data_IF_848553813357
#
_entry.id   IF_848553813357
#
_cell.length_a   1.000
_cell.length_b   1.000
_cell.length_c   1.000
_cell.angle_alpha   90.00
_cell.angle_beta   90.00
_cell.angle_gamma   90.00
#
_symmetry.space_group_name_H-M   'P 1'
#
loop_
_entity.id
_entity.type
_entity.pdbx_description
1 polymer ?
#
# COMPACT_ATOMS: atom_id res chain seq x y z
N UNK A 1 16.29 -3.43 21.74
CA UNK A 1 15.95 -2.19 20.45
C UNK A 1 16.20 -2.47 19.53
N UNK A 2 15.08 -3.88 18.97
CA UNK A 2 15.47 -4.13 17.43
C UNK A 2 14.50 -3.43 16.54
N UNK A 3 15.51 -2.58 15.63
CA UNK A 3 15.11 -1.72 14.72
C UNK A 3 14.58 -2.51 13.76
N UNK A 4 12.89 -3.08 13.93
CA UNK A 4 12.03 -3.93 12.48
C UNK A 4 12.47 -2.94 11.45
N UNK A 5 13.49 -3.38 10.36
CA UNK A 5 13.35 -3.00 9.47
C UNK A 5 12.73 -3.95 8.30
N UNK A 6 10.74 -3.59 7.92
CA UNK A 6 10.50 -4.46 7.25
C UNK A 6 10.74 -5.05 6.01
N UNK A 7 11.01 -6.79 6.91
CA UNK A 7 11.52 -7.57 6.52
C UNK A 7 10.79 -8.42 4.96
N UNK A 8 10.90 -8.29 3.80
CA UNK A 8 10.29 -8.88 3.44
C UNK A 8 8.69 -8.94 2.97
N UNK A 9 8.11 -7.60 2.47
CA UNK A 9 6.73 -7.69 2.21
C UNK A 9 7.09 -8.67 0.58
N UNK A 10 6.74 -10.25 1.03
CA UNK A 10 6.59 -11.09 0.00
C UNK A 10 5.99 -11.01 -1.18
N UNK A 11 5.84 -9.70 -1.69
CA UNK A 11 5.12 -9.19 -2.90
C UNK A 11 5.04 -10.46 -3.90
N UNK A 12 4.17 -11.17 -4.22
CA UNK A 12 3.76 -11.82 -4.92
C UNK A 12 2.85 -11.54 -6.01
N UNK A 13 2.84 -11.00 -6.91
CA UNK A 13 1.36 -11.04 -8.37
C UNK A 13 1.28 -12.24 -8.79
N UNK A 14 0.06 -12.90 -8.25
CA UNK A 14 -0.62 -13.10 -8.94
C UNK A 14 -1.09 -12.38 -10.26
N UNK A 15 -1.70 -12.93 -11.35
CA UNK A 15 -2.11 -12.05 -12.50
C UNK A 15 -3.34 -11.00 -12.16
N UNK A 16 -4.10 -11.18 -11.15
CA UNK A 16 -5.36 -10.86 -11.04
C UNK A 16 -5.44 -10.37 -9.15
N UNK A 17 -4.07 -10.51 -8.43
CA UNK A 17 -4.19 -9.84 -7.13
C UNK A 17 -2.49 -9.57 -6.21
N UNK A 18 -2.76 -8.76 -5.82
CA UNK A 18 -1.74 -7.96 -5.02
C UNK A 18 -1.47 -8.97 -3.72
N UNK A 19 -0.47 -9.49 -3.21
CA UNK A 19 -0.69 -9.85 -1.71
C UNK A 19 0.54 -9.31 -1.14
N UNK A 20 0.13 -8.90 0.52
CA UNK A 20 0.79 -8.20 1.28
C UNK A 20 0.37 -9.16 2.78
N UNK A 21 1.13 -9.02 3.58
CA UNK A 21 1.36 -9.43 4.77
C UNK A 21 1.79 -8.20 5.65
N UNK A 22 0.78 -7.73 6.73
CA UNK A 22 0.56 -6.69 7.53
C UNK A 22 1.18 -7.45 8.93
N UNK A 23 1.55 -7.02 10.03
CA UNK A 23 2.70 -7.29 11.26
C UNK A 23 3.31 -8.44 11.66
N UNK A 24 3.18 -9.40 12.51
CA UNK A 24 4.14 -10.38 12.58
C UNK A 24 3.66 -11.27 13.83
N UNK A 25 3.98 -12.58 13.42
CA UNK A 25 3.55 -13.37 14.64
C UNK A 25 2.33 -13.35 14.46
N UNK A 26 1.26 -13.97 15.96
CA UNK A 26 -0.11 -14.37 15.91
C UNK A 26 -0.85 -13.13 15.49
N UNK A 27 -0.30 -11.86 15.24
CA UNK A 27 -1.60 -10.81 14.68
C UNK A 27 -0.93 -10.45 13.28
N UNK A 28 -0.35 -11.27 12.34
CA UNK A 28 -0.08 -11.56 10.67
C UNK A 28 -1.31 -11.20 10.30
N UNK A 29 -1.75 -10.23 9.27
CA UNK A 29 -2.52 -10.08 8.76
C UNK A 29 -2.36 -10.67 7.12
N UNK A 30 -2.74 -11.18 6.49
CA UNK A 30 -2.04 -11.67 4.78
C UNK A 30 -3.82 -11.28 4.32
N UNK A 31 -3.64 -9.70 3.43
CA UNK A 31 -3.98 -9.44 2.22
C UNK A 31 -4.22 -9.62 0.92
N UNK A 32 -5.18 -10.51 0.37
CA UNK A 32 -4.94 -10.32 -1.29
C UNK A 32 -5.68 -9.14 -2.10
N UNK A 33 -5.07 -8.57 -2.05
CA UNK A 33 -5.70 -6.63 -2.94
C UNK A 33 -6.26 -7.15 -4.17
N UNK A 34 -7.79 -6.88 -4.64
CA UNK A 34 -7.98 -6.80 -5.64
C UNK A 34 -7.49 -5.70 -6.74
N UNK A 35 -8.16 -5.72 -7.89
CA UNK A 35 -7.75 -4.96 -8.67
C UNK A 35 -8.40 -3.21 -8.39
N UNK A 36 -7.95 -2.19 -8.39
CA UNK A 36 -8.07 -1.08 -7.97
C UNK A 36 -9.65 -0.59 -8.77
N UNK A 37 -10.62 0.00 -8.00
CA UNK A 37 -11.69 0.84 -9.02
C UNK A 37 -10.73 2.00 -9.37
N UNK A 38 -11.43 2.79 -10.45
CA UNK A 38 -10.87 4.08 -10.80
C UNK A 38 -10.68 5.28 -9.47
N UNK A 39 -11.70 5.08 -8.74
CA UNK A 39 -10.96 6.17 -7.76
C UNK A 39 -10.27 5.67 -7.23
N UNK A 40 -9.99 4.86 -6.52
CA UNK A 40 -8.34 3.96 -5.92
C UNK A 40 -7.42 4.46 -6.60
N UNK A 41 -7.65 4.36 -7.83
CA UNK A 41 -6.34 4.48 -8.87
C UNK A 41 -6.07 5.91 -8.90
N UNK A 42 -6.58 6.79 -8.96
CA UNK A 42 -6.93 7.97 -8.82
C UNK A 42 -6.38 8.90 -7.71
N UNK A 43 -6.64 8.35 -6.38
CA UNK A 43 -6.15 8.49 -4.79
C UNK A 43 -5.11 8.28 -5.04
N UNK A 44 -4.29 7.09 -5.15
CA UNK A 44 -2.96 6.19 -5.61
C UNK A 44 -2.48 7.47 -6.08
N UNK A 45 -2.78 7.71 -7.43
CA UNK A 45 -1.79 8.71 -8.36
C UNK A 45 -2.13 9.90 -7.50
N UNK A 46 -2.19 10.52 -6.70
CA UNK A 46 -2.51 11.65 -6.10
C UNK A 46 -1.83 11.83 -4.73
N UNK A 47 -1.13 10.44 -3.99
CA UNK A 47 -0.81 10.13 -3.14
C UNK A 47 0.90 10.04 -3.66
N UNK A 48 0.75 9.50 -5.06
CA UNK A 48 2.46 9.37 -5.21
C UNK A 48 2.92 10.48 -5.82
N UNK A 49 2.04 12.03 -6.01
CA UNK A 49 2.02 13.20 -6.35
C UNK A 49 2.89 14.11 -5.38
N UNK A 50 2.57 13.63 -4.41
CA UNK A 50 2.50 14.30 -2.89
C UNK A 50 4.08 13.75 -2.23
N UNK A 51 4.17 12.50 -1.98
CA UNK A 51 5.31 12.18 -2.13
C UNK A 51 6.89 12.59 -2.39
N UNK A 52 6.48 12.51 -4.46
CA UNK A 52 7.16 13.28 -5.35
C UNK A 52 7.59 14.67 -4.97
N UNK A 53 6.67 15.02 -4.56
CA UNK A 53 6.86 17.22 -4.11
C UNK A 53 7.43 17.39 -2.48
N UNK A 54 7.28 16.10 -1.19
CA UNK A 54 7.80 15.66 -0.49
C UNK A 54 9.29 15.56 -0.67
N UNK A 55 9.61 14.54 -1.67
CA UNK A 55 10.72 14.47 -1.91
C UNK A 55 11.57 15.21 -2.69
N UNK A 56 10.96 16.52 -3.30
CA UNK A 56 11.83 17.26 -4.21
C UNK A 56 11.51 18.78 -3.21
N UNK A 57 11.43 18.63 -2.27
CA UNK A 57 11.82 19.63 -0.82
C UNK A 57 10.48 20.79 -1.04
N UNK A 58 9.35 20.55 -1.69
CA UNK A 58 8.05 21.48 -2.63
C UNK A 58 7.01 21.48 -1.16
N UNK A 59 7.24 20.58 -0.26
CA UNK A 59 6.06 20.20 0.57
C UNK A 59 6.98 19.64 2.02
N UNK A 60 6.54 20.59 3.10
CA UNK A 60 7.16 20.15 4.43
C UNK A 60 6.55 19.17 4.93
N UNK A 61 5.48 18.36 5.14
CA UNK A 61 5.39 17.76 5.56
C UNK A 61 4.03 16.28 4.79
N UNK A 62 4.19 15.69 4.51
CA UNK A 62 2.85 14.75 3.95
C UNK A 62 2.42 14.32 5.60
N UNK A 63 1.20 14.20 5.56
CA UNK A 63 0.30 14.09 7.02
C UNK A 63 0.23 12.51 6.42
N UNK A 64 0.46 11.46 7.64
CA UNK A 64 0.94 9.91 7.24
C UNK A 64 -0.42 9.32 7.42
N UNK A 65 -1.28 10.03 8.59
CA UNK A 65 -2.40 9.53 8.57
C UNK A 65 -3.58 9.41 7.22
N UNK A 66 -3.65 10.61 6.53
CA UNK A 66 -4.05 10.65 5.04
C UNK A 66 -3.61 9.66 4.14
N UNK A 67 -1.69 9.32 4.13
CA UNK A 67 -0.86 8.78 3.43
C UNK A 67 -1.38 7.14 3.21
N UNK A 68 -1.53 6.78 4.76
CA UNK A 68 -2.34 5.34 5.09
C UNK A 68 -3.60 5.21 5.03
N UNK A 69 -4.75 6.44 4.95
CA UNK A 69 -6.02 5.73 4.88
C UNK A 69 -6.16 5.84 3.10
N UNK A 70 -5.22 6.71 2.69
CA UNK A 70 -5.69 5.97 0.89
C UNK A 70 -4.90 4.61 0.83
N UNK A 71 -3.79 4.24 1.19
CA UNK A 71 -3.39 2.80 1.21
C UNK A 71 -4.50 1.75 2.14
N UNK A 72 -4.74 1.84 3.08
CA UNK A 72 -5.64 1.46 3.86
C UNK A 72 -7.23 0.83 3.09
N UNK A 73 -7.50 2.34 2.28
CA UNK A 73 -8.80 1.85 1.43
C UNK A 73 -8.63 0.92 0.12
N UNK A 74 -7.23 1.01 -0.31
CA UNK A 74 -6.51 0.31 -1.10
C UNK A 74 -6.67 -1.43 -0.86
N UNK A 75 -6.36 -1.70 0.11
CA UNK A 75 -6.04 -2.66 0.86
C UNK A 75 -7.57 -3.48 1.34
N UNK A 76 -8.10 -2.44 2.08
CA UNK A 76 -9.74 -2.96 2.40
C UNK A 76 -10.30 -3.35 1.06
N UNK A 77 -9.95 -3.72 -0.23
CA UNK A 77 -10.39 -4.07 -1.34
C UNK A 77 -9.44 -5.29 -1.36
N UNK A 78 -9.85 -6.61 -0.63
CA UNK A 78 -9.31 -7.61 -0.28
C UNK A 78 -10.25 -8.86 -0.94
N UNK A 79 -9.74 -9.73 -1.38
CA UNK A 79 -10.21 -11.22 -1.19
C UNK A 79 -11.27 -11.87 0.01
N UNK A 80 -10.69 -11.03 1.04
CA UNK A 80 -10.80 -11.79 2.52
C UNK A 80 -11.82 -10.92 3.22
N UNK A 81 -12.70 -9.73 2.31
CA UNK A 81 -13.52 -8.96 2.51
C UNK A 81 -13.06 -8.50 4.03
N UNK A 82 -11.69 -8.11 4.20
CA UNK A 82 -11.08 -7.65 5.71
C UNK A 82 -11.19 -5.76 5.40
N UNK A 83 -12.04 -5.25 6.46
CA UNK A 83 -11.45 -3.96 6.40
C UNK A 83 -9.98 -4.08 7.07
N UNK A 84 -9.14 -2.63 6.53
CA UNK A 84 -7.65 -2.14 6.97
C UNK A 84 -8.05 -1.06 7.28
N UNK A 85 -8.16 -0.18 8.76
CA UNK A 85 -7.81 0.96 8.92
C UNK A 85 -6.62 1.82 8.86
N UNK A 86 -6.27 3.17 8.14
CA UNK A 86 -5.17 3.86 8.98
C UNK A 86 -4.62 3.81 10.30
N UNK A 87 -5.27 3.42 10.96
CA UNK A 87 -5.02 3.45 12.56
C UNK A 87 -4.39 2.28 13.02
N UNK A 88 -4.83 0.57 12.02
CA UNK A 88 -4.14 -0.46 12.50
C UNK A 88 -2.59 -0.43 11.38
N UNK A 89 -2.74 0.06 10.46
CA UNK A 89 -1.54 0.28 10.07
C UNK A 89 -0.37 1.22 10.61
N UNK A 90 -0.86 1.85 11.21
CA UNK A 90 0.12 3.08 11.98
C UNK A 90 0.67 2.37 13.50
N UNK A 91 -0.32 1.53 14.08
CA UNK A 91 -0.11 0.81 14.99
C UNK A 91 1.07 -0.34 15.03
N UNK A 92 1.01 -1.63 13.47
CA UNK A 92 2.14 -2.05 13.19
C UNK A 92 3.18 -1.29 12.74
N UNK A 93 2.97 0.23 13.04
CA UNK A 93 4.00 0.51 12.57
C UNK A 93 4.82 0.98 11.22
N UNK A 94 3.80 1.36 10.35
CA UNK A 94 3.78 1.82 8.60
C UNK A 94 4.23 3.27 8.88
N UNK A 95 5.43 3.27 8.08
CA UNK A 95 5.67 4.61 8.28
C UNK A 95 5.78 5.22 6.32
N UNK A 96 6.18 6.82 6.25
CA UNK A 96 6.40 6.88 4.83
C UNK A 96 7.03 6.08 3.72
N UNK A 97 8.13 5.55 4.67
CA UNK A 97 8.75 4.44 3.42
C UNK A 97 7.64 3.27 3.13
N UNK A 98 7.30 3.16 3.70
CA UNK A 98 6.57 1.51 3.29
C UNK A 98 5.12 2.43 2.55
N UNK A 99 4.57 3.12 2.72
CA UNK A 99 3.85 4.27 1.63
C UNK A 99 4.20 3.83 0.53
N UNK A 100 5.93 4.35 0.50
CA UNK A 100 6.24 4.29 -0.62
C UNK A 100 6.38 2.84 -1.30
N UNK A 101 6.61 2.20 -0.99
CA UNK A 101 7.08 0.83 -1.08
C UNK A 101 6.04 0.11 -1.39
N UNK A 102 4.82 0.30 -1.03
CA UNK A 102 3.62 0.31 -1.07
C UNK A 102 3.00 0.48 -2.65
N UNK A 103 3.36 1.72 -2.79
CA UNK A 103 3.22 2.76 -3.93
C UNK A 103 3.68 2.02 -5.58
N UNK A 104 4.65 1.80 -5.06
CA UNK A 104 5.62 1.03 -6.34
C UNK A 104 5.01 -0.26 -6.55
N UNK A 105 4.41 -0.93 -5.85
CA UNK A 105 4.29 -2.42 -5.77
C UNK A 105 2.70 -2.32 -6.30
N UNK A 106 1.79 -1.51 -6.09
CA UNK A 106 0.99 -1.14 -6.70
C UNK A 106 0.83 -0.55 -8.03
N UNK A 107 1.80 0.53 -8.03
CA UNK A 107 2.05 0.68 -9.58
C UNK A 107 2.14 -0.01 -10.76
N UNK A 108 3.45 -1.20 -10.48
CA UNK A 108 3.47 -2.33 -10.69
C UNK A 108 2.38 -3.59 -11.31
N UNK A 109 1.55 -3.83 -9.80
CA UNK A 109 0.24 -4.26 -9.87
C UNK A 109 -0.85 -3.63 -11.41
N UNK A 110 -0.89 -2.57 -11.35
CA UNK A 110 -1.97 -1.65 -12.12
C UNK A 110 -1.11 -1.94 -13.48
N UNK A 111 0.36 -1.79 -13.57
CA UNK A 111 0.63 -1.95 -15.01
C UNK A 111 0.67 -3.66 -15.63
N UNK A 112 0.92 -4.56 -14.79
CA UNK A 112 0.36 -6.20 -15.52
C UNK A 112 -0.94 -6.27 -15.51
N UNK A 113 -2.13 -5.87 -14.85
CA UNK A 113 -3.33 -5.45 -14.90
C UNK A 113 -3.63 -5.11 -16.44
N UNK A 114 -2.60 -4.16 -16.91
CA UNK A 114 -3.42 -3.51 -18.44
C UNK A 114 -2.80 -4.20 -19.40
N UNK A 115 -1.82 -5.27 -18.91
CA UNK A 115 -1.28 -5.99 -20.12
C UNK A 115 -1.61 -6.76 -20.76
N UNK A 116 -1.79 -6.55 -22.59
CA UNK A 116 -3.44 -7.30 -23.28
C UNK A 116 -2.63 -8.90 -23.12
N UNK A 117 -3.71 -9.32 -22.65
CA UNK A 117 -4.12 -10.92 -22.61
C UNK A 117 -3.26 -11.62 -24.41
N UNK A 118 -2.49 -12.27 -24.10
CA UNK A 118 -2.22 -12.57 -25.58
C UNK A 118 -2.86 -14.50 -25.05
#
# INVERSE_FOLDING_TARGET
MHMATIAEARLKTRKDVLKLTIGEGDEELTVSILPPTKAMYEDMTALCGVLARVASGEDECADLGDLLSVVANVMSNNTSLTRVSAERLEAEGFDVVDVLEFANAFACFVKELAKPKN
#
